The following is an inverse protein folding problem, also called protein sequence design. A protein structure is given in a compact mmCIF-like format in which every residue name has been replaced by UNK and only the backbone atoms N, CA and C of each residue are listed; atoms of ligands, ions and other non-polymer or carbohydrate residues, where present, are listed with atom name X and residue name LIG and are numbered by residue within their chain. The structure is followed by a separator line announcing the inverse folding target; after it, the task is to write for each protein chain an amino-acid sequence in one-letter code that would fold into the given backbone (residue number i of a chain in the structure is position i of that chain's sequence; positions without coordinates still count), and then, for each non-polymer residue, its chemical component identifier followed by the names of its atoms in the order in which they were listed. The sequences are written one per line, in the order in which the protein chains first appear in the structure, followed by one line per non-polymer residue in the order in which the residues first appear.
data_IF_873853211774
#
_entry.id   IF_873853211774
#
_cell.length_a   1.000
_cell.length_b   1.000
_cell.length_c   1.000
_cell.angle_alpha   90.00
_cell.angle_beta   90.00
_cell.angle_gamma   90.00
#
_symmetry.space_group_name_H-M   'P 1'
#
loop_
_entity.id
_entity.type
_entity.pdbx_description
1 polymer ?
#
# COMPACT_ATOMS: atom_id res chain seq x y z
N UNK A 1 -15.07 12.75 -54.05
CA UNK A 1 -14.18 12.59 -53.43
C UNK A 1 -13.67 13.31 -52.33
N UNK A 2 -13.36 14.57 -52.94
CA UNK A 2 -13.10 15.54 -51.80
C UNK A 2 -13.48 16.00 -50.27
N UNK A 3 -15.16 16.04 -50.99
CA UNK A 3 -15.55 16.01 -49.27
C UNK A 3 -16.12 15.02 -48.02
N UNK A 4 -15.27 13.67 -48.98
CA UNK A 4 -15.46 12.88 -48.00
C UNK A 4 -14.14 12.59 -47.01
N UNK A 5 -12.80 13.16 -47.67
CA UNK A 5 -11.54 13.26 -46.96
C UNK A 5 -11.26 14.33 -46.11
N UNK A 6 -12.27 15.09 -46.34
CA UNK A 6 -12.69 16.37 -45.20
C UNK A 6 -13.41 16.04 -43.80
N UNK A 7 -14.80 15.14 -44.20
CA UNK A 7 -15.00 14.91 -43.28
C UNK A 7 -14.34 13.66 -41.95
N UNK A 8 -14.03 12.90 -42.81
CA UNK A 8 -12.67 11.61 -42.30
C UNK A 8 -11.75 12.41 -41.22
N UNK A 9 -11.09 13.51 -41.39
CA UNK A 9 -10.03 14.14 -41.28
C UNK A 9 -10.79 15.22 -39.49
N UNK A 10 -12.07 15.36 -39.63
CA UNK A 10 -12.48 16.05 -38.62
C UNK A 10 -12.93 14.95 -37.88
N UNK A 11 -13.11 13.80 -38.08
CA UNK A 11 -13.56 12.59 -37.22
C UNK A 11 -12.59 12.39 -36.40
N UNK A 12 -11.35 12.22 -36.95
CA UNK A 12 -10.14 11.68 -36.34
C UNK A 12 -9.94 12.33 -35.53
N UNK A 13 -9.69 13.95 -36.11
CA UNK A 13 -9.20 14.76 -34.96
C UNK A 13 -10.45 15.48 -33.82
N UNK A 14 -11.32 15.30 -34.00
CA UNK A 14 -12.12 15.22 -32.89
C UNK A 14 -12.36 13.60 -31.80
N UNK A 15 -12.14 12.63 -32.32
CA UNK A 15 -11.98 11.83 -31.68
C UNK A 15 -10.61 11.64 -30.94
N UNK A 16 -9.61 11.65 -31.49
CA UNK A 16 -8.11 12.18 -30.71
C UNK A 16 -8.43 13.29 -29.56
N UNK A 17 -8.91 14.60 -30.03
CA UNK A 17 -9.52 15.43 -28.95
C UNK A 17 -10.07 14.99 -27.89
N UNK A 18 -10.88 14.21 -28.40
CA UNK A 18 -12.11 13.51 -26.86
C UNK A 18 -11.32 12.43 -26.02
N UNK A 19 -10.65 12.08 -27.07
CA UNK A 19 -9.49 11.09 -26.03
C UNK A 19 -9.06 11.36 -25.07
N UNK A 20 -7.85 12.51 -25.82
CA UNK A 20 -6.91 13.29 -24.89
C UNK A 20 -7.64 14.32 -24.03
N UNK A 21 -8.77 14.68 -24.30
CA UNK A 21 -9.68 15.36 -23.11
C UNK A 21 -9.97 14.26 -22.08
N UNK A 22 -10.67 12.97 -22.33
CA UNK A 22 -10.58 11.83 -21.22
C UNK A 22 -9.30 11.23 -20.58
N UNK A 23 -8.24 11.44 -21.04
CA UNK A 23 -7.27 11.01 -20.68
C UNK A 23 -6.52 12.21 -19.84
N UNK A 24 -7.02 13.50 -20.22
CA UNK A 24 -6.14 15.04 -19.16
C UNK A 24 -7.38 15.39 -18.45
N UNK A 25 -8.46 14.78 -18.15
CA UNK A 25 -9.67 14.98 -17.04
C UNK A 25 -8.32 14.43 -16.01
N UNK A 26 -8.67 14.92 -15.04
CA UNK A 26 -7.75 14.72 -13.77
C UNK A 26 -8.11 13.96 -13.60
N UNK A 27 -7.63 12.07 -13.65
CA UNK A 27 -7.81 10.99 -13.32
C UNK A 27 -8.01 11.56 -11.65
N UNK A 28 -9.02 11.57 -11.14
CA UNK A 28 -9.02 12.18 -9.65
C UNK A 28 -7.98 10.97 -8.68
N UNK A 29 -7.03 11.94 -8.45
CA UNK A 29 -5.55 11.51 -7.91
C UNK A 29 -5.81 10.40 -7.29
N UNK A 30 -5.40 9.01 -7.63
CA UNK A 30 -5.81 8.12 -6.37
C UNK A 30 -4.90 8.18 -5.62
N UNK A 31 -4.71 9.55 -4.75
CA UNK A 31 -4.97 9.52 -3.43
C UNK A 31 -6.19 9.36 -2.93
N UNK A 32 -6.32 7.57 -1.95
CA UNK A 32 -7.16 7.37 -1.79
C UNK A 32 -6.89 8.28 -0.28
N UNK A 33 -7.68 9.63 -0.61
CA UNK A 33 -7.99 10.06 0.51
C UNK A 33 -9.10 10.82 0.35
N UNK A 34 -10.17 10.07 0.76
CA UNK A 34 -11.99 10.58 1.14
C UNK A 34 -11.42 10.91 2.41
N UNK A 35 -11.73 12.86 2.60
CA UNK A 35 -11.48 13.19 3.65
C UNK A 35 -12.87 12.77 4.80
N UNK A 36 -13.28 12.28 4.54
CA UNK A 36 -14.85 11.84 4.75
C UNK A 36 -15.15 10.14 4.15
N UNK A 37 -14.41 9.54 5.54
CA UNK A 37 -14.78 8.00 5.46
C UNK A 37 -15.96 7.82 6.17
N UNK A 38 -17.07 7.47 4.82
CA UNK A 38 -18.18 7.18 5.11
C UNK A 38 -18.46 6.04 5.69
N UNK A 39 -18.44 5.58 6.82
CA UNK A 39 -18.61 4.49 7.75
C UNK A 39 -19.22 3.70 7.00
N UNK A 40 -19.73 2.98 6.10
CA UNK A 40 -19.92 1.67 5.67
C UNK A 40 -19.61 0.36 6.35
N UNK A 41 -21.07 -0.25 6.36
CA UNK A 41 -20.82 -1.11 7.58
C UNK A 41 -20.00 -2.33 6.92
N UNK A 42 -18.90 -2.45 8.03
CA UNK A 42 -17.84 -3.56 8.08
C UNK A 42 -16.33 -2.77 7.25
N UNK A 43 -15.90 -1.44 7.96
CA UNK A 43 -15.12 -0.74 7.49
C UNK A 43 -14.20 -0.88 9.01
N UNK A 44 -13.04 -1.10 8.95
CA UNK A 44 -12.54 -0.72 10.29
C UNK A 44 -12.15 0.46 10.50
N UNK A 45 -12.53 0.96 11.69
CA UNK A 45 -12.26 2.66 11.93
C UNK A 45 -10.84 2.09 12.76
N UNK A 46 -9.85 2.83 11.47
CA UNK A 46 -8.51 2.93 12.23
C UNK A 46 -8.16 4.13 12.70
N UNK A 47 -7.02 4.65 13.35
CA UNK A 47 -6.33 5.91 13.41
C UNK A 47 -5.85 6.44 12.21
N UNK A 48 -5.64 7.43 11.76
CA UNK A 48 -4.59 8.08 10.54
C UNK A 48 -3.25 6.79 10.29
N UNK A 49 -2.66 6.80 11.72
CA UNK A 49 -1.48 6.28 11.51
C UNK A 49 -1.58 5.04 11.14
N UNK A 50 -2.54 3.98 12.03
CA UNK A 50 -2.65 2.67 11.45
C UNK A 50 -3.27 2.46 9.87
N UNK A 51 -4.01 3.51 9.26
CA UNK A 51 -4.64 3.53 8.39
C UNK A 51 -3.47 3.78 6.87
N UNK A 52 -2.43 4.54 7.54
CA UNK A 52 -1.14 4.68 6.69
C UNK A 52 -0.21 3.77 6.59
N UNK A 53 -0.33 2.88 8.49
CA UNK A 53 0.44 1.61 8.37
C UNK A 53 -0.27 0.82 7.59
N UNK A 54 -1.08 0.40 7.17
CA UNK A 54 -1.97 -0.98 6.60
C UNK A 54 -1.93 -0.55 4.89
N UNK A 55 -1.40 0.68 4.63
CA UNK A 55 -0.92 0.85 3.14
C UNK A 55 0.32 0.50 2.92
N UNK A 56 1.02 0.49 3.27
CA UNK A 56 2.74 0.12 4.26
C UNK A 56 2.60 -1.29 4.16
N UNK A 57 1.88 -1.96 4.81
CA UNK A 57 1.88 -3.08 5.39
C UNK A 57 1.23 -4.03 3.86
N UNK A 58 -0.15 -3.38 3.37
CA UNK A 58 -0.27 -3.76 1.79
C UNK A 58 0.46 -4.49 0.74
N UNK A 59 1.49 -3.18 0.70
CA UNK A 59 2.26 -3.12 -0.37
C UNK A 59 3.89 -3.86 0.07
N UNK A 60 4.09 -4.11 1.10
CA UNK A 60 5.36 -4.67 1.29
C UNK A 60 5.43 -6.25 2.46
N UNK A 61 4.70 -6.61 3.12
CA UNK A 61 4.45 -7.34 3.96
C UNK A 61 3.27 -8.33 3.87
N UNK A 62 2.19 -7.92 3.19
CA UNK A 62 1.31 -8.75 3.24
C UNK A 62 1.69 -10.03 1.85
N UNK A 63 2.15 -10.00 0.61
CA UNK A 63 2.86 -11.24 0.00
C UNK A 63 3.13 -12.57 0.88
N UNK A 64 3.38 -12.45 2.30
CA UNK A 64 4.12 -13.11 3.20
C UNK A 64 3.63 -13.24 5.03
N UNK A 65 2.53 -12.05 5.06
CA UNK A 65 2.14 -12.15 6.45
C UNK A 65 0.92 -11.43 6.50
N UNK A 66 0.33 -12.65 7.26
CA UNK A 66 -1.18 -11.91 7.42
C UNK A 66 -0.69 -11.08 8.81
N UNK A 67 -1.97 -10.66 9.32
CA UNK A 67 -2.35 -10.46 11.14
C UNK A 67 -2.37 -11.02 11.93
N UNK A 68 -3.69 -12.02 11.95
CA UNK A 68 -4.15 -13.29 12.71
C UNK A 68 -4.08 -14.50 12.37
N UNK A 69 -3.04 -14.86 11.00
CA UNK A 69 -3.41 -16.21 10.74
C UNK A 69 -1.62 -16.42 9.86
N UNK A 70 -1.28 -18.05 10.10
CA UNK A 70 -0.57 -18.07 9.58
C UNK A 70 -0.06 -18.20 7.61
N UNK A 71 0.84 -17.76 7.30
CA UNK A 71 1.10 -18.23 5.80
C UNK A 71 2.67 -18.03 5.39
N UNK A 72 3.09 -17.60 4.73
CA UNK A 72 4.78 -17.88 4.23
C UNK A 72 5.20 -17.94 5.74
N UNK A 73 5.41 -16.40 6.60
CA UNK A 73 5.29 -15.62 7.82
C UNK A 73 4.62 -15.85 9.16
N UNK A 74 5.29 -15.56 10.27
CA UNK A 74 4.15 -15.41 11.25
C UNK A 74 3.01 -14.25 10.94
N UNK A 75 1.91 -14.97 12.14
CA UNK A 75 1.02 -13.61 12.42
C UNK A 75 1.65 -12.24 12.71
N UNK A 76 1.49 -10.82 12.71
CA UNK A 76 2.14 -9.81 13.00
C UNK A 76 1.10 -9.14 13.93
N UNK A 77 0.00 -9.61 14.24
CA UNK A 77 -0.70 -8.94 15.31
C UNK A 77 0.04 -8.97 16.42
N UNK A 78 0.05 -7.43 16.91
CA UNK A 78 0.19 -7.37 18.79
C UNK A 78 2.30 -7.56 18.75
N UNK A 79 2.76 -7.38 17.42
CA UNK A 79 4.27 -7.44 17.26
C UNK A 79 5.20 -6.73 17.96
N UNK A 80 4.25 -5.69 18.32
CA UNK A 80 5.08 -4.50 19.36
C UNK A 80 5.15 -5.02 20.70
N UNK A 81 4.26 -6.05 21.08
CA UNK A 81 4.19 -6.30 22.39
C UNK A 81 4.86 -7.52 22.37
N UNK A 82 6.02 -8.25 21.73
CA UNK A 82 6.94 -8.73 21.71
C UNK A 82 8.52 -8.43 21.04
N UNK A 83 8.71 -7.54 20.41
CA UNK A 83 9.65 -6.75 20.38
C UNK A 83 9.32 -5.38 20.29
N UNK A 84 10.75 -4.88 21.02
CA UNK A 84 10.23 -3.08 21.25
C UNK A 84 10.66 -2.81 19.32
N UNK A 85 10.54 -0.81 19.32
CA UNK A 85 10.31 -0.75 18.02
C UNK A 85 11.97 -0.61 17.22
N UNK A 86 12.84 -0.39 18.09
CA UNK A 86 14.26 -0.26 17.52
C UNK A 86 14.63 -1.96 17.15
N UNK A 87 14.46 -3.01 18.16
CA UNK A 87 14.69 -4.34 17.59
C UNK A 87 14.11 -4.37 16.52
N UNK A 88 12.69 -4.03 15.92
CA UNK A 88 11.85 -4.15 14.58
C UNK A 88 12.49 -3.19 13.86
N UNK A 89 12.87 -1.87 13.92
CA UNK A 89 13.82 -0.82 13.02
C UNK A 89 14.83 -1.77 12.03
N UNK A 90 16.05 -2.29 13.44
CA UNK A 90 17.38 -2.77 13.19
C UNK A 90 17.13 -3.87 12.08
N UNK A 91 15.96 -4.70 12.43
CA UNK A 91 15.41 -5.94 11.44
C UNK A 91 14.94 -5.47 10.45
N UNK A 92 14.08 -5.08 10.22
CA UNK A 92 13.26 -4.49 8.65
C UNK A 92 14.92 -3.80 8.12
N UNK A 93 16.22 -3.56 8.85
CA UNK A 93 16.64 -2.33 7.27
C UNK A 93 18.23 -3.02 7.49
N UNK A 94 18.86 -3.52 8.56
CA UNK A 94 19.89 -4.39 8.70
C UNK A 94 19.91 -5.49 9.33
N UNK A 95 19.59 -5.73 9.83
CA UNK A 95 20.37 -6.86 10.84
C UNK A 95 19.03 -8.15 10.98
N UNK A 96 18.98 -8.87 10.50
CA UNK A 96 17.93 -10.22 10.93
C UNK A 96 18.44 -11.13 11.96
N UNK A 97 19.15 -10.72 12.71
CA UNK A 97 19.73 -11.84 14.16
C UNK A 97 18.72 -11.33 15.09
N UNK A 98 18.17 -10.43 15.09
CA UNK A 98 17.70 -9.36 16.73
C UNK A 98 16.29 -10.00 16.96
N UNK A 99 15.90 -10.97 15.60
CA UNK A 99 14.20 -10.91 15.75
C UNK A 99 14.20 -12.89 15.32
N UNK A 100 13.97 -13.52 15.99
CA UNK A 100 13.56 -15.55 15.94
C UNK A 100 12.59 -15.87 15.33
N UNK A 101 12.36 -16.27 14.23
CA UNK A 101 11.65 -16.90 12.90
C UNK A 101 10.97 -18.10 13.29
N UNK A 102 10.99 -18.63 14.75
CA UNK A 102 11.26 -19.99 15.45
C UNK A 102 9.66 -20.29 14.56
N UNK A 103 9.98 -21.99 13.30
CA UNK A 103 9.10 -22.55 12.71
C UNK A 103 8.51 -22.02 11.19
N UNK A 104 9.39 -20.82 11.09
CA UNK A 104 9.81 -20.85 9.77
C UNK A 104 10.79 -20.44 8.81
N UNK A 105 10.78 -21.31 7.70
CA UNK A 105 12.42 -21.45 7.44
C UNK A 105 12.67 -20.49 6.26
N UNK A 106 11.77 -19.71 5.91
CA UNK A 106 12.35 -18.62 5.20
C UNK A 106 13.22 -17.15 5.44
N UNK A 107 13.65 -16.75 5.20
CA UNK A 107 14.06 -14.90 5.43
C UNK A 107 13.55 -13.96 5.63
N UNK A 108 12.99 -13.46 6.20
CA UNK A 108 12.14 -11.98 6.14
C UNK A 108 13.55 -11.12 4.84
N UNK A 109 12.77 -10.53 4.12
CA UNK A 109 13.44 -9.48 3.51
C UNK A 109 13.43 -8.24 4.01
N UNK A 110 14.78 -7.21 3.65
CA UNK A 110 14.92 -5.97 4.09
C UNK A 110 14.20 -5.07 3.51
N UNK A 111 13.96 -3.94 4.36
CA UNK A 111 13.14 -2.55 3.83
C UNK A 111 14.13 -1.23 3.87
N UNK A 112 15.46 -1.56 3.83
CA UNK A 112 16.52 -0.10 4.36
C UNK A 112 15.23 1.36 3.36
N UNK A 113 14.23 1.14 2.53
CA UNK A 113 13.71 2.04 1.99
C UNK A 113 12.72 2.55 3.04
N UNK A 114 11.86 2.08 4.14
CA UNK A 114 11.12 2.58 5.24
C UNK A 114 11.92 3.41 6.22
N UNK A 115 11.07 4.70 6.49
CA UNK A 115 11.38 5.30 7.48
C UNK A 115 11.08 5.32 8.71
N UNK A 116 11.32 5.60 9.96
CA UNK A 116 11.03 5.64 11.29
C UNK A 116 9.58 5.78 11.13
N UNK A 117 9.14 6.68 10.92
CA UNK A 117 7.56 7.10 10.73
C UNK A 117 6.84 5.96 9.91
N UNK A 118 7.40 5.31 9.10
CA UNK A 118 6.24 4.44 8.24
C UNK A 118 6.36 3.04 8.99
N UNK A 119 7.91 3.04 9.95
CA UNK A 119 7.87 1.80 10.69
C UNK A 119 7.05 1.61 11.86
N UNK A 120 6.73 2.81 12.75
CA UNK A 120 5.71 3.61 13.89
C UNK A 120 4.08 2.98 13.01
N UNK A 121 3.85 3.68 12.07
CA UNK A 121 2.58 3.58 10.96
C UNK A 121 2.30 2.07 11.33
N UNK A 122 3.57 1.24 10.37
CA UNK A 122 2.95 -0.04 10.34
C UNK A 122 2.54 -0.46 12.06
N UNK A 123 3.49 -0.42 12.69
CA UNK A 123 3.48 -0.77 13.96
C UNK A 123 2.28 -0.38 14.95
N UNK A 124 1.51 0.62 14.81
CA UNK A 124 -0.01 1.53 14.69
C UNK A 124 -0.53 0.38 13.86
N UNK A 125 -1.03 -0.18 13.09
CA UNK A 125 -1.71 -1.20 12.09
C UNK A 125 -1.52 -2.31 12.52
N UNK A 126 -0.48 -3.04 13.05
CA UNK A 126 -0.42 -4.28 13.50
C UNK A 126 -0.63 -4.59 14.66
N UNK A 127 -0.58 -3.12 15.90
CA UNK A 127 -1.63 -3.67 16.73
C UNK A 127 -2.68 -3.57 16.96
#
# INVERSE_FOLDING_TARGET
MKRFFFISTFIILGGLGILFFSLKTPQPIAFCGVTDFESFCGTANLSENAFKGKQIFNSNCAACHKLDEIMTGPPLRGIAEKYDSVAIQKYLRVDKTTIDSKGFNETCVYFPQLTDIDIRDLLAYTN
#
